data_IF_978167502630
#
_entry.id   IF_978167502630
#
_cell.length_a   1.000
_cell.length_b   1.000
_cell.length_c   1.000
_cell.angle_alpha   90.00
_cell.angle_beta   90.00
_cell.angle_gamma   90.00
#
_symmetry.space_group_name_H-M   'P 1'
#
loop_
_entity.id
_entity.type
_entity.pdbx_description
1 polymer ?
#
# COMPACT_ATOMS: atom_id res chain seq x y z
N UNK A 1 20.92 44.83 10.19
CA UNK A 1 22.04 43.84 10.54
C UNK A 1 21.49 42.14 9.50
N UNK A 2 21.88 41.79 8.96
CA UNK A 2 21.34 40.70 7.59
C UNK A 2 22.18 39.82 8.70
N UNK A 3 21.75 38.26 8.88
CA UNK A 3 22.03 36.83 9.50
C UNK A 3 22.06 36.04 8.16
N UNK A 4 23.08 35.92 8.03
CA UNK A 4 23.28 35.19 6.56
C UNK A 4 23.49 33.65 7.33
N UNK A 5 22.59 32.74 6.65
CA UNK A 5 22.03 31.03 6.86
C UNK A 5 23.18 30.48 6.40
N UNK A 6 24.29 29.79 7.01
CA UNK A 6 25.23 28.46 6.59
C UNK A 6 24.27 27.45 6.09
N UNK A 7 24.22 26.80 5.01
CA UNK A 7 23.59 25.81 4.83
C UNK A 7 24.80 24.65 4.25
N UNK A 8 24.73 23.51 5.76
CA UNK A 8 26.12 22.83 5.55
C UNK A 8 25.73 21.74 4.59
N UNK A 9 26.25 21.69 3.60
CA UNK A 9 26.20 20.48 2.45
C UNK A 9 26.43 19.32 2.99
N UNK A 10 26.17 18.43 3.42
CA UNK A 10 26.77 17.19 3.87
C UNK A 10 26.78 16.38 2.45
N UNK A 11 28.19 15.77 2.04
CA UNK A 11 29.05 15.23 0.74
C UNK A 11 28.48 13.30 1.54
N UNK A 12 27.88 12.73 1.16
CA UNK A 12 27.75 11.56 1.17
C UNK A 12 28.90 10.99 0.37
N UNK A 13 29.93 10.19 0.78
CA UNK A 13 30.89 9.88 -0.42
C UNK A 13 30.15 8.15 -0.82
N UNK A 14 29.87 7.38 -1.44
CA UNK A 14 29.62 6.34 -1.92
C UNK A 14 30.64 5.51 -2.03
N UNK A 15 30.61 4.37 -0.97
CA UNK A 15 31.83 3.65 -1.57
C UNK A 15 31.11 2.07 -1.89
N UNK A 16 31.33 1.83 -2.94
CA UNK A 16 31.18 0.96 -3.37
C UNK A 16 31.92 -0.56 -3.50
N UNK A 17 31.73 -1.21 -2.57
CA UNK A 17 32.16 -2.60 -1.82
C UNK A 17 31.09 -3.42 -2.19
N UNK A 18 32.00 -4.50 -3.27
CA UNK A 18 31.48 -5.96 -3.60
C UNK A 18 31.64 -6.79 -2.86
N UNK A 19 30.59 -7.20 -2.04
CA UNK A 19 30.90 -8.37 -1.22
C UNK A 19 30.14 -9.30 -1.56
N UNK A 20 30.39 -10.59 -1.79
CA UNK A 20 29.57 -11.83 -2.15
C UNK A 20 28.78 -12.22 -1.20
N UNK A 21 27.71 -12.61 -1.59
CA UNK A 21 26.39 -13.96 -0.03
C UNK A 21 26.40 -13.59 1.35
N UNK A 22 25.50 -12.96 1.65
CA UNK A 22 24.54 -13.20 2.61
C UNK A 22 23.18 -12.14 2.41
N UNK A 23 22.33 -13.18 2.37
CA UNK A 23 20.77 -12.31 2.36
C UNK A 23 20.64 -12.12 3.88
N UNK A 24 20.93 -10.77 4.21
CA UNK A 24 20.52 -10.44 5.31
C UNK A 24 18.87 -9.61 5.49
N UNK A 25 17.84 -10.70 5.61
CA UNK A 25 16.96 -10.15 5.91
C UNK A 25 17.16 -8.91 6.93
N UNK A 26 16.83 -7.90 6.38
CA UNK A 26 16.87 -6.34 6.71
C UNK A 26 15.74 -6.80 7.49
N UNK A 27 15.99 -6.35 8.72
CA UNK A 27 14.48 -6.45 9.97
C UNK A 27 14.40 -4.87 9.61
N UNK A 28 13.29 -4.48 9.44
CA UNK A 28 12.21 -3.27 9.61
C UNK A 28 12.56 -3.16 10.65
N UNK A 29 13.59 -2.35 11.96
CA UNK A 29 13.26 -1.87 12.97
C UNK A 29 13.27 -0.22 12.31
N UNK A 30 11.86 0.25 13.07
CA UNK A 30 11.35 1.48 13.03
C UNK A 30 10.15 1.74 12.34
N UNK A 31 8.71 0.60 11.97
CA UNK A 31 7.89 1.03 11.78
C UNK A 31 7.00 1.50 12.56
N UNK A 32 7.68 1.11 13.99
CA UNK A 32 6.27 1.18 15.00
C UNK A 32 6.46 3.31 15.45
N UNK A 33 7.09 3.56 14.98
CA UNK A 33 7.06 4.71 15.02
C UNK A 33 6.17 6.13 13.83
N UNK A 34 5.44 5.20 12.94
CA UNK A 34 5.17 6.07 11.89
C UNK A 34 3.41 6.05 12.58
N UNK A 35 3.04 7.31 12.97
CA UNK A 35 2.06 7.59 13.55
C UNK A 35 0.89 7.05 12.97
N UNK A 36 -0.41 6.45 13.56
CA UNK A 36 -1.58 6.28 12.76
C UNK A 36 -2.61 7.11 12.65
N UNK A 37 -1.90 8.25 11.66
CA UNK A 37 -2.63 9.62 11.15
C UNK A 37 -3.71 9.05 10.31
N UNK A 38 -4.64 9.50 11.29
CA UNK A 38 -6.72 9.29 11.24
C UNK A 38 -7.30 8.71 10.37
N UNK A 39 -7.46 7.58 11.64
CA UNK A 39 -9.02 6.92 11.59
C UNK A 39 -9.75 8.39 11.35
N UNK A 40 -10.55 8.64 10.16
CA UNK A 40 -11.60 9.37 9.89
C UNK A 40 -13.32 8.69 10.05
N UNK A 41 -13.71 9.22 10.97
CA UNK A 41 -15.59 8.65 11.65
C UNK A 41 -15.92 8.53 10.24
N UNK A 42 -15.34 9.36 9.26
CA UNK A 42 -16.11 9.97 8.30
C UNK A 42 -16.58 9.01 7.15
N UNK A 43 -15.27 7.84 7.25
CA UNK A 43 -15.70 6.65 6.48
C UNK A 43 -16.19 5.82 6.79
N UNK A 44 -16.73 5.60 8.01
CA UNK A 44 -17.04 4.72 8.94
C UNK A 44 -18.47 4.47 8.31
N UNK A 45 -19.55 6.01 8.13
CA UNK A 45 -20.72 6.01 7.79
C UNK A 45 -21.06 6.36 6.48
N UNK A 46 -20.58 5.34 5.53
CA UNK A 46 -21.00 5.77 4.19
C UNK A 46 -21.97 5.08 3.60
N UNK A 47 -23.57 5.91 3.82
CA UNK A 47 -24.70 5.24 3.13
C UNK A 47 -24.73 5.66 1.63
N UNK A 48 -23.48 5.15 0.83
CA UNK A 48 -23.45 5.89 -0.52
C UNK A 48 -22.91 4.96 -1.02
N UNK A 49 -23.53 4.08 -2.21
CA UNK A 49 -23.66 3.39 -3.59
C UNK A 49 -22.67 1.80 -3.29
N UNK A 50 -23.40 1.10 -2.72
CA UNK A 50 -23.04 -0.14 -3.00
C UNK A 50 -23.36 -0.78 -4.00
N UNK A 51 -24.14 -0.40 -5.49
CA UNK A 51 -24.59 -0.97 -5.91
C UNK A 51 -23.72 -2.34 -7.20
N UNK A 52 -22.65 -1.60 -6.58
CA UNK A 52 -21.77 -2.44 -7.89
C UNK A 52 -20.41 -2.94 -7.18
N UNK A 53 -20.39 -2.84 -5.79
CA UNK A 53 -19.18 -3.75 -5.04
C UNK A 53 -19.37 -5.01 -4.21
N UNK A 54 -18.79 -6.22 -5.05
CA UNK A 54 -19.41 -7.16 -5.02
C UNK A 54 -18.81 -7.82 -3.55
N UNK A 55 -18.35 -7.27 -3.03
CA UNK A 55 -17.99 -7.40 -1.00
C UNK A 55 -18.66 -7.06 -0.65
N UNK A 56 -19.11 -7.11 1.26
CA UNK A 56 -19.63 -6.74 2.05
C UNK A 56 -18.75 -5.77 2.71
N UNK A 57 -19.25 -5.18 3.74
CA UNK A 57 -18.63 -4.61 4.90
C UNK A 57 -18.09 -3.56 5.43
N UNK A 58 -18.12 -2.66 4.23
CA UNK A 58 -17.91 -1.29 4.14
C UNK A 58 -16.29 -1.51 4.60
N UNK A 59 -16.14 -0.29 4.95
CA UNK A 59 -14.33 -0.17 5.23
C UNK A 59 -14.11 -0.94 6.23
N UNK A 60 -14.72 -1.02 7.13
CA UNK A 60 -14.26 -2.56 8.42
C UNK A 60 -13.60 -3.82 7.65
N UNK A 61 -13.91 -4.02 5.76
CA UNK A 61 -13.52 -4.98 5.45
C UNK A 61 -12.46 -5.15 4.25
N UNK A 62 -11.32 -5.24 4.22
CA UNK A 62 -10.28 -4.89 3.48
C UNK A 62 -10.73 -4.71 1.66
N UNK A 63 -10.97 -6.21 1.27
CA UNK A 63 -11.80 -6.19 0.12
C UNK A 63 -12.72 -5.11 -0.66
N UNK A 64 -13.51 -4.92 0.22
CA UNK A 64 -14.54 -4.32 -0.17
C UNK A 64 -13.73 -2.89 -0.13
N UNK A 65 -12.61 -2.23 0.54
CA UNK A 65 -12.17 -0.87 0.37
C UNK A 65 -11.39 -0.75 -0.46
N UNK A 66 -10.72 -1.95 -1.02
CA UNK A 66 -9.47 -1.71 -2.15
C UNK A 66 -10.52 -1.48 -3.02
N UNK A 67 -11.96 -2.40 -3.72
CA UNK A 67 -12.54 -2.31 -4.35
C UNK A 67 -13.19 -1.17 -4.45
N UNK A 68 -13.63 -0.26 -3.56
CA UNK A 68 -13.96 0.72 -3.25
C UNK A 68 -13.29 1.86 -3.66
N UNK A 69 -11.76 2.40 -3.09
CA UNK A 69 -10.91 3.13 -3.38
C UNK A 69 -10.34 2.67 -4.82
N UNK A 70 -10.30 1.80 -5.26
CA UNK A 70 -9.84 1.61 -6.88
C UNK A 70 -11.36 1.99 -7.66
N UNK A 71 -12.67 1.63 -7.73
CA UNK A 71 -13.88 2.44 -8.28
C UNK A 71 -13.48 4.30 -8.23
N UNK A 72 -13.44 4.90 -7.06
CA UNK A 72 -13.62 5.93 -6.60
C UNK A 72 -13.04 6.97 -7.41
N UNK A 73 -11.06 6.44 -6.87
CA UNK A 73 -10.08 7.00 -7.48
C UNK A 73 -9.59 6.76 -9.36
N UNK A 74 -10.31 5.63 -9.61
CA UNK A 74 -10.16 5.26 -11.38
C UNK A 74 -11.28 4.92 -12.37
N UNK A 75 -12.12 4.98 -11.79
CA UNK A 75 -13.42 4.60 -12.52
C UNK A 75 -13.70 3.10 -12.64
N UNK A 76 -12.59 2.49 -12.34
CA UNK A 76 -12.75 0.91 -12.45
C UNK A 76 -13.57 0.27 -11.51
N UNK A 77 -14.53 -0.45 -12.08
CA UNK A 77 -14.72 -1.81 -11.61
C UNK A 77 -13.89 -3.00 -11.58
N UNK A 78 -13.87 -3.32 -10.51
CA UNK A 78 -12.79 -4.82 -10.19
C UNK A 78 -13.50 -5.49 -10.49
N UNK A 79 -13.41 -6.50 -11.06
CA UNK A 79 -14.12 -8.13 -10.87
C UNK A 79 -13.83 -8.77 -9.45
N UNK A 80 -15.01 -9.77 -9.00
CA UNK A 80 -14.46 -10.36 -7.88
C UNK A 80 -13.54 -11.50 -7.96
N UNK A 81 -12.40 -11.00 -7.01
CA UNK A 81 -10.89 -11.96 -6.77
C UNK A 81 -11.10 -12.62 -5.44
N UNK A 82 -12.13 -12.66 -5.04
CA UNK A 82 -12.43 -13.82 -3.88
C UNK A 82 -11.46 -12.67 -2.69
N UNK A 83 -11.69 -13.88 -1.58
CA UNK A 83 -10.35 -13.53 -0.27
C UNK A 83 -9.57 -12.88 -0.37
N UNK A 84 -9.09 -12.06 0.16
CA UNK A 84 -7.85 -10.81 -0.07
C UNK A 84 -6.74 -11.70 -0.26
N UNK A 85 -6.50 -13.28 0.74
CA UNK A 85 -5.02 -13.49 0.01
C UNK A 85 -4.85 -14.52 -1.12
N UNK A 86 -6.30 -14.24 -1.89
CA UNK A 86 -6.04 -14.96 -3.69
C UNK A 86 -6.15 -14.21 -5.02
N UNK A 87 -5.97 -12.62 -4.27
CA UNK A 87 -6.27 -11.30 -4.93
C UNK A 87 -5.32 -11.46 -6.20
N UNK A 88 -3.92 -11.22 -5.99
CA UNK A 88 -2.56 -12.07 -6.98
C UNK A 88 -2.80 -13.11 -7.85
N UNK A 89 -3.58 -14.52 -7.46
CA UNK A 89 -3.88 -15.55 -8.51
C UNK A 89 -4.63 -14.86 -9.38
N UNK A 90 -6.18 -14.61 -8.26
CA UNK A 90 -7.02 -14.42 -9.24
C UNK A 90 -7.22 -13.13 -10.42
N UNK A 91 -6.47 -12.26 -10.24
CA UNK A 91 -6.06 -11.23 -11.31
C UNK A 91 -5.41 -11.95 -11.96
N UNK A 92 -4.03 -12.41 -11.62
CA UNK A 92 -3.62 -13.08 -13.00
C UNK A 92 -4.13 -13.76 -13.50
N UNK A 93 -4.66 -14.59 -13.39
CA UNK A 93 -5.67 -15.72 -14.19
C UNK A 93 -6.53 -14.71 -14.85
N UNK A 94 -7.07 -13.63 -14.66
CA UNK A 94 -8.27 -13.08 -15.10
C UNK A 94 -7.26 -11.63 -16.21
N UNK A 95 -5.83 -12.00 -16.23
CA UNK A 95 -4.85 -10.85 -17.39
C UNK A 95 -4.50 -10.14 -16.73
N UNK A 96 -4.72 -9.52 -15.51
CA UNK A 96 -3.94 -8.00 -14.91
C UNK A 96 -2.43 -8.86 -14.92
N UNK A 97 -1.98 -7.58 -14.42
CA UNK A 97 -0.18 -7.61 -14.96
C UNK A 97 -0.12 -7.64 -13.31
N UNK A 98 0.47 -8.86 -12.47
CA UNK A 98 0.86 -8.75 -11.14
C UNK A 98 2.55 -8.62 -11.19
N UNK A 99 3.03 -7.95 -10.39
CA UNK A 99 4.25 -7.06 -10.44
C UNK A 99 5.01 -7.30 -8.74
N UNK A 100 6.17 -7.32 -8.53
CA UNK A 100 6.96 -6.90 -7.31
C UNK A 100 6.86 -5.46 -7.06
N UNK A 101 7.12 -4.98 -7.98
CA UNK A 101 7.07 -3.20 -8.32
C UNK A 101 5.88 -2.77 -7.66
N UNK A 102 6.09 -1.68 -6.59
CA UNK A 102 4.18 -0.86 -6.58
C UNK A 102 4.20 0.15 -8.32
N UNK A 103 2.96 0.11 -8.26
CA UNK A 103 2.13 1.46 -9.43
C UNK A 103 1.35 2.00 -8.66
N UNK A 104 1.40 3.61 -8.88
CA UNK A 104 0.20 4.60 -8.51
C UNK A 104 -1.11 3.80 -9.02
N UNK A 105 -1.79 4.07 -8.13
CA UNK A 105 -2.99 3.25 -8.10
C UNK A 105 -3.43 1.57 -8.81
N UNK A 106 -1.91 0.88 -8.21
CA UNK A 106 -2.27 -0.62 -8.11
C UNK A 106 -2.75 -1.33 -6.69
N UNK A 107 -2.76 -2.06 -6.84
CA UNK A 107 -3.14 -2.70 -5.30
C UNK A 107 -2.18 -3.87 -4.50
N UNK A 108 -1.91 -2.95 -3.69
CA UNK A 108 -1.04 -4.02 -2.47
C UNK A 108 -1.69 -4.88 -1.89
N UNK A 109 -1.01 -6.09 -2.37
CA UNK A 109 -1.68 -7.57 -1.66
C UNK A 109 -0.59 -7.82 0.19
N UNK A 110 -0.93 -8.54 0.52
CA UNK A 110 -0.53 -8.97 1.48
C UNK A 110 -1.14 -10.81 1.38
N UNK A 111 -0.81 -11.69 2.44
CA UNK A 111 -1.16 -12.70 2.60
C UNK A 111 -2.87 -12.88 2.86
N UNK A 112 -2.81 -12.22 3.62
CA UNK A 112 -4.85 -11.74 4.64
C UNK A 112 -5.01 -10.58 4.12
N UNK A 113 -4.65 -9.39 3.47
CA UNK A 113 -4.92 -8.08 3.35
C UNK A 113 -4.86 -7.14 1.85
N UNK A 114 -5.21 -6.46 1.71
CA UNK A 114 -5.22 -6.03 0.15
C UNK A 114 -5.56 -3.96 0.98
N UNK A 115 -4.49 -3.17 -0.25
CA UNK A 115 -4.69 -2.28 -0.19
C UNK A 115 -4.89 -1.47 -1.37
N UNK A 116 -4.74 0.07 -1.11
CA UNK A 116 -4.44 0.80 -2.83
C UNK A 116 -3.38 1.56 -2.75
N UNK A 117 -2.48 1.62 -3.31
CA UNK A 117 -1.27 2.35 -3.74
C UNK A 117 -1.68 3.51 -4.12
N UNK A 118 -1.98 5.06 -3.62
CA UNK A 118 -2.26 6.43 -4.33
C UNK A 118 -0.99 7.20 -4.50
N UNK A 119 0.06 7.18 -3.84
CA UNK A 119 1.22 7.86 -4.19
C UNK A 119 2.49 6.98 -3.84
N UNK A 120 3.02 6.83 -4.62
CA UNK A 120 4.91 6.29 -4.39
C UNK A 120 6.10 7.90 -4.31
N UNK A 121 6.93 7.66 -3.19
CA UNK A 121 8.05 8.83 -2.83
C UNK A 121 9.15 9.17 -4.01
N UNK A 122 9.45 9.84 -4.04
CA UNK A 122 10.33 9.89 -5.75
C UNK A 122 11.37 8.93 -5.55
N UNK A 123 12.25 8.66 -4.82
CA UNK A 123 13.03 7.69 -4.30
C UNK A 123 12.19 6.14 -4.80
N UNK A 124 10.90 6.32 -4.37
CA UNK A 124 10.65 4.53 -4.81
C UNK A 124 10.37 3.75 -3.93
N UNK A 125 11.25 4.55 -2.07
CA UNK A 125 11.24 3.59 -1.44
C UNK A 125 9.74 3.27 -0.29
N UNK A 126 9.19 4.14 -1.05
CA UNK A 126 7.49 4.65 0.29
C UNK A 126 6.72 4.59 -1.10
N UNK A 127 5.60 3.87 -0.43
CA UNK A 127 4.11 3.60 -1.11
C UNK A 127 3.43 4.46 -0.06
N UNK A 128 2.13 5.11 -0.33
CA UNK A 128 0.86 5.91 0.18
C UNK A 128 -0.07 5.01 0.06
N UNK A 129 -0.63 4.13 1.13
CA UNK A 129 -1.70 3.01 0.75
C UNK A 129 -2.78 3.40 1.07
N UNK A 130 -4.17 3.52 0.63
CA UNK A 130 -5.39 4.04 1.41
C UNK A 130 -6.05 2.22 1.65
N UNK A 131 -6.20 1.91 2.61
CA UNK A 131 -7.20 0.71 3.00
C UNK A 131 -8.47 0.49 4.12
N UNK A 132 -8.44 -0.50 4.35
CA UNK A 132 -9.77 -0.96 5.12
C UNK A 132 -9.72 -2.02 5.67
N UNK A 133 -10.39 -2.42 7.21
CA UNK A 133 -9.97 -3.86 7.66
C UNK A 133 -8.87 -3.54 8.38
N UNK A 134 -7.94 -2.81 8.12
CA UNK A 134 -6.78 -2.83 9.18
C UNK A 134 -7.40 -1.90 10.69
N UNK A 135 -7.24 -2.58 11.68
CA UNK A 135 -7.64 -2.55 13.44
C UNK A 135 -8.93 -1.91 13.15
N UNK A 136 -9.83 -3.03 11.98
CA UNK A 136 -11.58 -2.62 12.06
C UNK A 136 -12.13 -1.43 11.11
N UNK A 137 -10.93 -0.39 10.50
CA UNK A 137 -11.61 0.55 10.05
C UNK A 137 -10.85 1.04 8.87
N UNK A 138 -11.14 2.12 8.05
CA UNK A 138 -10.07 2.99 7.07
C UNK A 138 -9.06 3.65 7.90
N UNK A 139 -7.90 3.48 6.86
CA UNK A 139 -6.94 3.70 7.09
C UNK A 139 -5.72 4.13 5.95
N UNK A 140 -5.01 5.40 6.11
CA UNK A 140 -4.34 5.64 5.24
C UNK A 140 -3.12 6.18 5.50
N UNK A 141 -1.82 6.03 4.60
CA UNK A 141 -0.91 6.38 5.43
C UNK A 141 0.40 5.75 4.38
N UNK A 142 1.75 6.02 4.15
CA UNK A 142 2.98 6.12 4.30
C UNK A 142 3.72 4.85 4.30
N UNK A 143 4.01 3.51 3.97
CA UNK A 143 4.69 2.69 4.06
C UNK A 143 5.80 2.44 3.35
N UNK A 144 6.84 1.68 3.42
CA UNK A 144 8.10 1.10 3.16
C UNK A 144 7.39 0.10 1.96
N UNK A 145 7.48 0.53 0.62
CA UNK A 145 7.67 -0.32 -1.01
C UNK A 145 7.18 -1.83 -0.68
N UNK A 146 8.47 -2.32 -0.13
CA UNK A 146 8.70 -3.82 0.21
C UNK A 146 8.39 -4.39 1.45
N UNK A 147 7.41 -3.78 2.36
CA UNK A 147 7.23 -3.98 3.58
C UNK A 147 6.02 -5.47 3.69
N UNK A 148 6.54 -6.28 4.72
CA UNK A 148 5.59 -7.56 4.98
C UNK A 148 5.25 -6.45 6.69
N UNK A 149 3.89 -6.56 6.49
CA UNK A 149 3.24 -6.27 7.87
C UNK A 149 3.72 -7.58 8.82
N UNK A 150 3.22 -7.54 9.99
CA UNK A 150 3.75 -8.36 11.39
C UNK A 150 2.77 -9.63 11.07
N UNK A 151 2.91 -11.00 10.58
CA UNK A 151 2.33 -12.00 10.47
C UNK A 151 1.32 -12.04 8.81
N UNK A 152 1.83 -11.11 8.31
CA UNK A 152 1.28 -10.76 6.42
C UNK A 152 2.54 -10.28 5.50
N UNK A 153 2.84 -11.70 5.02
CA UNK A 153 4.07 -11.34 4.04
C UNK A 153 3.14 -10.75 3.08
N UNK A 154 4.22 -10.31 2.24
CA UNK A 154 3.98 -8.87 0.47
C UNK A 154 3.99 -9.93 -0.13
N UNK A 155 2.68 -10.05 -0.98
CA UNK A 155 3.21 -10.95 -1.97
C UNK A 155 3.37 -10.25 -3.27
N UNK A 156 2.96 -8.78 -2.98
CA UNK A 156 3.21 -7.64 -4.41
C UNK A 156 2.06 -7.19 -5.03
N UNK A 157 2.16 -6.44 -6.12
CA UNK A 157 1.29 -5.48 -6.60
C UNK A 157 0.47 -6.34 -8.04
N UNK A 158 -0.59 -5.79 -7.88
CA UNK A 158 -2.07 -5.66 -9.01
C UNK A 158 -1.84 -4.46 -9.90
N UNK A 159 -1.33 -4.47 -10.94
CA UNK A 159 -1.32 -3.08 -11.68
C UNK A 159 -3.16 -3.06 -12.43
N UNK A 160 -3.79 -1.99 -12.74
CA UNK A 160 -4.77 -1.51 -13.15
C UNK A 160 -5.08 -1.49 -14.60
N UNK A 161 -3.39 -1.71 -15.61
CA UNK A 161 -3.47 -0.96 -16.69
C UNK A 161 -2.29 -2.23 -17.30
#
# INVERSE_FOLDING_TARGET
MKKSVITKLMSAILSVGILAGTTAAVKAEGWEEYPAETWTDEYNNWEGYQAYNPYFGGYSNCTWSAWQIVYDTTGIALPDFGVAGNWMNAAARMGYTVSSVPAVNSIVCWSHHVGVVTAISEDGSMVYIKEGGYCGGYHEGWFPAYYSRSRQALYGYIWLW
#
